data_IF_361276224695
#
_entry.id   IF_361276224695
#
_cell.length_a   1.000
_cell.length_b   1.000
_cell.length_c   1.000
_cell.angle_alpha   90.00
_cell.angle_beta   90.00
_cell.angle_gamma   90.00
#
_symmetry.space_group_name_H-M   'P 1'
#
loop_
_entity.id
_entity.type
_entity.pdbx_description
1 polymer ?
#
# COMPACT_ATOMS: atom_id res chain seq x y z
N UNK A 1 -8.58 -13.59 20.22
CA UNK A 1 -8.49 -14.18 21.42
C UNK A 1 -7.19 -14.06 22.17
N UNK A 2 -7.36 -14.32 23.40
CA UNK A 2 -5.81 -14.00 24.31
C UNK A 2 -5.95 -15.43 25.15
N UNK A 3 -4.62 -15.68 25.38
CA UNK A 3 -4.60 -17.02 26.63
C UNK A 3 -3.02 -16.37 27.28
N UNK A 4 -3.06 -17.69 28.39
CA UNK A 4 -1.99 -18.01 28.87
C UNK A 4 -0.93 -18.79 29.09
N UNK A 5 0.01 -18.08 28.77
CA UNK A 5 1.20 -19.54 28.30
C UNK A 5 2.59 -19.47 29.24
N UNK A 6 2.32 -20.14 30.19
CA UNK A 6 3.16 -19.89 31.31
C UNK A 6 3.54 -18.81 32.10
N UNK A 7 1.82 -18.28 32.39
CA UNK A 7 2.38 -17.19 33.12
C UNK A 7 2.40 -15.42 32.03
N UNK A 8 2.63 -15.57 31.09
CA UNK A 8 3.14 -14.51 29.98
C UNK A 8 1.81 -14.90 28.90
N UNK A 9 0.77 -13.36 29.02
CA UNK A 9 -0.50 -13.04 28.54
C UNK A 9 -0.07 -13.21 26.92
N UNK A 10 -0.26 -14.18 25.95
CA UNK A 10 -0.12 -13.90 24.50
C UNK A 10 -1.27 -13.68 23.71
N UNK A 11 -1.59 -12.54 23.14
CA UNK A 11 -2.87 -11.62 22.14
C UNK A 11 -2.47 -12.20 20.67
N UNK A 12 -3.60 -13.16 20.13
CA UNK A 12 -3.68 -13.52 18.93
C UNK A 12 -4.42 -12.25 17.89
N UNK A 13 -3.66 -11.40 17.25
CA UNK A 13 -3.77 -10.31 16.98
C UNK A 13 -3.79 -11.15 14.93
N UNK A 14 -5.51 -10.85 14.58
CA UNK A 14 -5.61 -11.32 13.46
C UNK A 14 -5.50 -10.07 12.63
N UNK A 15 -3.95 -10.12 12.09
CA UNK A 15 -4.47 -8.94 11.15
C UNK A 15 -5.25 -8.87 9.50
N UNK A 16 -5.56 -7.98 9.76
CA UNK A 16 -7.21 -8.03 8.45
C UNK A 16 -6.72 -7.77 7.34
N UNK A 17 -5.68 -6.92 6.62
CA UNK A 17 -4.80 -6.84 5.94
C UNK A 17 -3.44 -6.09 6.29
N UNK A 18 -2.56 -6.22 5.62
CA UNK A 18 -1.28 -5.83 5.13
C UNK A 18 -1.09 -4.19 4.85
N UNK A 19 -1.17 -3.20 5.44
CA UNK A 19 -0.82 -2.28 4.51
C UNK A 19 0.60 -1.98 4.50
N UNK A 20 1.01 -2.45 2.96
CA UNK A 20 1.82 -1.83 2.55
C UNK A 20 2.63 -0.96 1.69
N UNK A 21 3.48 0.24 1.98
CA UNK A 21 3.89 1.32 1.41
C UNK A 21 4.88 0.97 0.58
N UNK A 22 4.96 1.16 -0.68
CA UNK A 22 5.86 1.04 -2.21
C UNK A 22 6.52 2.52 -2.16
N UNK A 23 7.52 3.72 -1.83
CA UNK A 23 8.38 4.30 -1.99
C UNK A 23 8.10 4.79 -3.46
N UNK A 24 8.30 4.06 -4.11
CA UNK A 24 8.78 4.08 -5.47
C UNK A 24 7.55 4.50 -6.07
N UNK A 25 6.02 4.15 -5.73
CA UNK A 25 5.07 4.53 -6.23
C UNK A 25 3.88 5.38 -5.53
N UNK A 26 4.01 4.98 -4.39
CA UNK A 26 2.92 5.51 -3.72
C UNK A 26 2.98 6.92 -3.37
N UNK A 27 4.66 7.63 -3.66
CA UNK A 27 4.18 9.38 -3.25
C UNK A 27 3.31 10.06 -3.57
N UNK A 28 3.29 9.43 -5.04
CA UNK A 28 2.50 10.50 -5.80
C UNK A 28 1.38 10.16 -6.70
N UNK A 29 0.49 10.36 -6.48
CA UNK A 29 -0.91 10.03 -7.42
C UNK A 29 -0.42 9.58 -8.79
N UNK A 30 -1.16 8.85 -9.65
CA UNK A 30 -1.24 8.30 -10.95
C UNK A 30 -1.89 9.40 -11.80
N UNK A 31 -1.17 9.48 -12.57
CA UNK A 31 -2.12 10.50 -14.08
C UNK A 31 -2.94 9.83 -14.59
N UNK A 32 -4.28 10.45 -14.90
CA UNK A 32 -5.05 9.85 -15.20
C UNK A 32 -4.74 9.40 -16.95
N UNK A 33 -5.28 8.52 -17.21
CA UNK A 33 -4.61 7.77 -18.60
C UNK A 33 -5.69 8.86 -19.88
N UNK A 34 -6.81 9.35 -19.73
CA UNK A 34 -7.34 10.57 -20.60
C UNK A 34 -6.79 11.48 -20.97
N UNK A 35 -5.54 11.96 -19.57
CA UNK A 35 -4.63 13.22 -20.01
C UNK A 35 -3.59 12.85 -20.65
N UNK A 36 -2.79 11.26 -20.77
CA UNK A 36 -1.45 10.68 -21.35
C UNK A 36 -2.25 10.86 -22.56
N UNK A 37 -3.34 10.34 -23.29
CA UNK A 37 -3.86 10.18 -23.96
C UNK A 37 -4.17 11.79 -24.91
N UNK A 38 -4.42 12.55 -24.40
CA UNK A 38 -4.34 13.90 -24.62
C UNK A 38 -3.10 14.96 -25.13
N UNK A 39 -2.12 14.63 -24.87
CA UNK A 39 -0.84 14.95 -24.41
C UNK A 39 0.46 14.10 -24.89
N UNK A 40 0.62 13.67 -25.67
CA UNK A 40 1.65 12.37 -25.90
C UNK A 40 3.00 12.15 -25.79
N UNK A 41 3.23 13.88 -25.30
CA UNK A 41 4.80 14.23 -24.58
C UNK A 41 4.53 14.32 -22.90
N UNK A 42 3.44 14.00 -22.47
CA UNK A 42 3.15 13.52 -21.25
C UNK A 42 3.43 12.57 -20.62
N UNK A 43 3.87 12.06 -19.80
CA UNK A 43 4.75 10.76 -19.44
C UNK A 43 4.49 10.62 -18.05
N UNK A 44 4.09 9.24 -17.92
CA UNK A 44 3.48 8.67 -16.44
C UNK A 44 4.34 8.78 -15.28
N UNK A 45 3.87 8.93 -13.84
CA UNK A 45 5.23 9.29 -13.29
C UNK A 45 5.73 7.86 -12.95
N UNK A 46 6.80 7.83 -12.35
CA UNK A 46 7.89 6.40 -12.29
C UNK A 46 7.20 5.44 -12.00
N UNK A 47 7.30 4.42 -12.14
CA UNK A 47 6.63 2.79 -10.80
C UNK A 47 5.25 2.67 -11.49
N UNK A 48 4.46 3.30 -11.86
CA UNK A 48 2.99 3.42 -12.27
C UNK A 48 2.80 2.82 -13.44
#
# INVERSE_FOLDING_TARGET
MTWTNGGNLNTIQVQAFERVFKPNRDYLWPIPQKELDLNKELIQNPGW
#
